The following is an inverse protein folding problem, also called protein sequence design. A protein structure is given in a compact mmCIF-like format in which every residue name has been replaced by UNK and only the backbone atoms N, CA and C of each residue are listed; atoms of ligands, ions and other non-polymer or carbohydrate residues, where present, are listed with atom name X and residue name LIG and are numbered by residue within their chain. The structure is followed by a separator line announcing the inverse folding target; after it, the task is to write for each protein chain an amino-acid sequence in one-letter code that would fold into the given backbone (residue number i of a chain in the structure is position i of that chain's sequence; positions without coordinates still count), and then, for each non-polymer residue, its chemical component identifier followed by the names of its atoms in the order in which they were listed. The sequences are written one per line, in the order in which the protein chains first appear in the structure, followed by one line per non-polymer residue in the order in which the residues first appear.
data_IF_018002592273
#
_entry.id   IF_018002592273
#
_cell.length_a   1.000
_cell.length_b   1.000
_cell.length_c   1.000
_cell.angle_alpha   90.00
_cell.angle_beta   90.00
_cell.angle_gamma   90.00
#
_symmetry.space_group_name_H-M   'P 1'
#
loop_
_entity.id
_entity.type
_entity.pdbx_description
1 polymer ?
#
# COMPACT_ATOMS: atom_id res chain seq x y z
N UNK A 1 15.93 3.08 16.74
CA UNK A 1 14.29 3.00 16.32
C UNK A 1 14.01 1.16 15.90
N UNK A 2 13.25 0.43 16.69
CA UNK A 2 12.91 -0.39 16.05
C UNK A 2 11.60 -0.13 15.09
N UNK A 3 11.36 -1.05 14.11
CA UNK A 3 10.38 -0.47 13.25
C UNK A 3 9.46 -1.60 13.89
N UNK A 4 8.02 -1.09 13.94
CA UNK A 4 6.96 -1.66 14.56
C UNK A 4 6.09 -2.41 13.31
N UNK A 5 5.54 -3.75 13.70
CA UNK A 5 5.26 -4.61 12.93
C UNK A 5 3.95 -4.94 12.78
N UNK A 6 2.78 -4.59 11.97
CA UNK A 6 1.57 -5.06 11.83
C UNK A 6 1.32 -6.38 11.47
N UNK A 7 0.57 -7.33 12.21
CA UNK A 7 0.21 -8.53 11.85
C UNK A 7 -1.24 -8.30 10.84
N UNK A 8 -1.47 -9.00 9.99
CA UNK A 8 -2.56 -8.91 9.04
C UNK A 8 -3.79 -9.38 9.95
N UNK A 9 -5.07 -8.71 9.49
CA UNK A 9 -6.26 -9.56 10.02
C UNK A 9 -6.89 -10.66 9.77
N UNK A 10 -7.60 -11.44 11.06
CA UNK A 10 -7.43 -13.02 11.04
C UNK A 10 -8.76 -12.72 9.58
N UNK A 11 -8.31 -13.60 8.79
CA UNK A 11 -9.46 -13.43 7.85
C UNK A 11 -10.84 -14.53 8.10
N UNK A 12 -11.18 -14.86 8.67
CA UNK A 12 -12.23 -16.19 9.43
C UNK A 12 -13.10 -14.95 10.22
N UNK A 13 -12.61 -13.76 10.76
CA UNK A 13 -13.25 -13.20 11.87
C UNK A 13 -13.81 -11.45 11.05
N UNK A 14 -12.58 -11.50 10.09
CA UNK A 14 -12.41 -9.72 9.75
C UNK A 14 -11.84 -10.14 8.09
N UNK A 15 -12.87 -10.86 7.18
CA UNK A 15 -12.51 -10.84 5.65
C UNK A 15 -12.28 -9.46 5.06
N UNK A 16 -13.21 -8.31 5.26
CA UNK A 16 -13.51 -7.43 3.97
C UNK A 16 -11.77 -6.36 4.80
N UNK A 17 -11.67 -6.36 6.00
CA UNK A 17 -10.42 -5.54 6.19
C UNK A 17 -8.91 -6.35 5.86
N UNK A 18 -9.02 -7.61 5.85
CA UNK A 18 -7.86 -8.63 5.81
C UNK A 18 -7.57 -8.32 4.00
N UNK A 19 -8.88 -8.62 2.93
CA UNK A 19 -9.01 -8.14 1.78
C UNK A 19 -8.88 -6.73 1.17
N UNK A 20 -9.35 -5.46 2.32
CA UNK A 20 -8.21 -4.47 1.84
C UNK A 20 -7.41 -4.52 2.21
N UNK A 21 -6.53 -4.58 3.12
CA UNK A 21 -4.92 -4.85 3.25
C UNK A 21 -4.13 -5.53 2.11
N UNK A 22 -4.70 -6.82 1.67
CA UNK A 22 -4.36 -7.60 0.18
C UNK A 22 -4.26 -6.70 -0.66
N UNK A 23 -5.54 -6.10 -1.27
CA UNK A 23 -5.55 -5.09 -2.22
C UNK A 23 -4.68 -3.74 -2.25
N UNK A 24 -4.69 -3.00 -1.20
CA UNK A 24 -4.00 -2.01 -0.80
C UNK A 24 -2.35 -2.25 -1.10
N UNK A 25 -2.04 -3.38 -0.99
CA UNK A 25 -0.53 -3.80 -0.67
C UNK A 25 -0.09 -4.83 -2.22
N UNK A 26 -1.34 -5.47 -3.01
CA UNK A 26 -1.22 -6.05 -3.83
C UNK A 26 0.41 -6.65 -4.50
N UNK A 27 0.75 -7.04 -5.84
CA UNK A 27 1.81 -7.66 -5.99
C UNK A 27 1.55 -9.52 -5.63
N UNK A 28 2.66 -10.00 -5.48
CA UNK A 28 2.84 -11.37 -5.51
C UNK A 28 2.62 -11.82 -4.30
N UNK A 29 1.66 -10.94 -3.13
CA UNK A 29 0.97 -11.39 -1.83
C UNK A 29 -0.08 -11.69 -2.33
N UNK A 30 -1.39 -11.39 -3.87
CA UNK A 30 -2.57 -12.16 -4.03
C UNK A 30 -2.44 -13.91 -4.01
N UNK A 31 -1.39 -14.35 -4.76
CA UNK A 31 -1.10 -15.15 -4.75
C UNK A 31 -0.83 -16.38 -3.85
N UNK A 32 -0.88 -15.67 -2.63
CA UNK A 32 -0.51 -16.88 -1.05
C UNK A 32 -1.86 -17.14 -0.28
N UNK A 33 -1.47 -18.17 -0.42
CA UNK A 33 -2.83 -18.51 0.87
C UNK A 33 -3.03 -17.88 2.00
N UNK A 34 -4.68 -17.54 2.34
CA UNK A 34 -4.57 -16.83 3.82
C UNK A 34 -4.49 -17.07 4.84
N UNK A 35 -4.03 -18.26 4.84
CA UNK A 35 -3.63 -18.73 6.07
C UNK A 35 -2.39 -18.26 6.27
N UNK A 36 -1.19 -18.38 5.82
CA UNK A 36 0.26 -17.85 4.97
C UNK A 36 0.46 -16.46 5.27
N UNK A 37 -0.44 -16.08 4.89
CA UNK A 37 -0.49 -14.15 5.33
C UNK A 37 -0.93 -14.09 6.17
N UNK A 38 -1.87 -14.31 6.69
CA UNK A 38 -2.44 -14.14 8.33
C UNK A 38 -1.23 -14.77 9.08
N UNK A 39 -0.63 -15.23 8.96
CA UNK A 39 0.28 -15.84 10.19
C UNK A 39 1.92 -15.80 10.08
N UNK A 40 2.27 -15.52 9.20
CA UNK A 40 3.82 -14.48 8.57
C UNK A 40 4.08 -13.39 7.76
N UNK A 41 3.17 -12.46 7.48
CA UNK A 41 3.39 -11.56 6.88
C UNK A 41 2.82 -10.33 7.73
N UNK A 42 3.13 -9.58 7.63
CA UNK A 42 3.55 -8.12 9.20
C UNK A 42 3.96 -6.85 8.05
N UNK A 43 3.14 -5.82 8.10
CA UNK A 43 3.27 -4.40 7.49
C UNK A 43 3.59 -3.31 8.40
N UNK A 44 4.95 -2.85 8.01
CA UNK A 44 5.49 -1.72 9.01
C UNK A 44 4.67 -0.61 8.67
N UNK A 45 4.57 -0.06 10.51
CA UNK A 45 4.07 1.26 10.65
C UNK A 45 4.24 2.34 10.00
N UNK A 46 5.08 2.57 9.13
CA UNK A 46 5.88 3.55 7.94
C UNK A 46 4.67 3.10 7.00
N UNK A 47 3.65 2.45 6.52
CA UNK A 47 3.09 1.99 5.66
C UNK A 47 1.18 3.21 5.99
N UNK A 48 1.13 3.40 6.97
CA UNK A 48 -0.08 3.37 7.36
C UNK A 48 -0.06 5.38 7.63
N UNK A 49 -0.84 5.72 7.23
CA UNK A 49 -1.05 7.37 7.61
C UNK A 49 -1.13 7.90 9.29
N UNK A 50 -0.43 8.56 9.24
CA UNK A 50 -0.09 9.16 10.97
C UNK A 50 -1.26 9.25 11.48
N UNK A 51 -2.57 9.64 10.75
CA UNK A 51 -3.92 10.00 11.02
C UNK A 51 -4.58 8.52 11.93
N UNK A 52 -3.97 7.48 11.28
CA UNK A 52 -4.85 5.78 11.68
C UNK A 52 -3.93 5.84 12.98
N UNK A 53 -2.78 6.61 12.88
CA UNK A 53 -1.92 5.64 14.40
C UNK A 53 -2.17 6.07 15.37
N UNK A 54 -2.28 5.17 16.63
CA UNK A 54 -2.79 5.36 17.99
C UNK A 54 -1.55 5.07 18.67
N UNK A 55 -1.18 5.87 20.00
CA UNK A 55 -0.29 6.42 21.18
C UNK A 55 0.24 5.09 21.51
N UNK A 56 0.18 4.15 21.20
CA UNK A 56 0.33 2.88 21.87
C UNK A 56 1.34 1.92 20.69
N UNK A 57 1.23 2.63 19.73
CA UNK A 57 1.96 1.89 18.38
C UNK A 57 1.00 0.56 18.07
N UNK A 58 -0.27 1.26 18.06
CA UNK A 58 -1.30 0.23 17.40
C UNK A 58 -1.90 1.20 16.58
N UNK A 59 -2.48 0.58 15.39
CA UNK A 59 -3.66 1.12 13.95
C UNK A 59 -5.25 0.76 14.58
N UNK A 60 -5.75 2.30 14.19
CA UNK A 60 -7.47 1.96 14.01
C UNK A 60 -7.78 0.99 12.99
N UNK A 61 -8.97 0.70 13.26
CA UNK A 61 -9.77 -0.08 12.91
C UNK A 61 -10.04 0.18 11.23
N UNK A 62 -9.75 1.27 10.62
CA UNK A 62 -10.47 1.65 9.34
C UNK A 62 -8.88 1.87 8.68
N UNK A 63 -7.89 1.67 9.34
CA UNK A 63 -6.28 1.83 8.99
C UNK A 63 -5.99 1.21 7.54
N UNK A 64 -5.86 1.68 6.80
CA UNK A 64 -5.16 0.98 5.47
C UNK A 64 -3.61 1.17 4.77
N UNK A 65 -2.70 0.21 4.67
CA UNK A 65 -1.55 0.40 4.31
C UNK A 65 -1.33 1.05 2.61
N UNK A 66 -1.81 1.62 2.87
CA UNK A 66 -2.04 3.01 1.33
C UNK A 66 -0.37 3.72 1.43
N UNK A 67 0.63 3.96 2.02
CA UNK A 67 1.50 4.58 1.92
C UNK A 67 2.61 3.71 1.66
N UNK A 68 3.67 4.44 0.40
CA UNK A 68 4.77 3.61 -0.01
C UNK A 68 4.50 2.52 -0.27
N UNK A 69 3.24 2.08 -0.97
CA UNK A 69 3.34 0.74 -1.50
C UNK A 69 3.42 0.78 -2.84
N UNK A 70 4.09 -0.22 -3.58
CA UNK A 70 4.79 -0.36 -4.78
C UNK A 70 3.24 -0.20 -5.54
N UNK A 71 2.82 0.94 -6.39
CA UNK A 71 1.85 1.26 -7.00
C UNK A 71 1.40 0.02 -7.83
N UNK A 72 0.36 0.03 -7.17
CA UNK A 72 -0.38 -1.19 -8.67
C UNK A 72 -0.76 -0.55 -9.82
N UNK A 73 -0.07 -0.91 -10.79
CA UNK A 73 0.49 -1.10 -12.08
C UNK A 73 -0.67 -0.44 -12.97
N UNK A 74 -2.12 -0.67 -12.21
CA UNK A 74 -2.88 -0.32 -12.83
C UNK A 74 -3.89 0.95 -12.13
N UNK A 75 -3.84 2.10 -13.25
CA UNK A 75 -3.96 3.18 -12.60
C UNK A 75 -3.38 4.76 -12.05
N UNK A 76 -2.51 5.22 -12.14
CA UNK A 76 -2.98 6.39 -11.35
C UNK A 76 -3.59 7.49 -11.91
N UNK A 77 -4.41 7.33 -10.76
CA UNK A 77 -5.97 8.25 -10.54
C UNK A 77 -4.92 9.62 -10.49
N UNK A 78 -4.70 10.62 -11.54
CA UNK A 78 -4.31 11.46 -11.48
C UNK A 78 -5.17 12.66 -10.78
N UNK A 79 -5.17 12.43 -9.86
CA UNK A 79 -6.07 13.98 -9.05
C UNK A 79 -5.69 14.99 -8.43
N UNK A 80 -4.64 15.49 -9.20
CA UNK A 80 -4.57 16.65 -9.52
C UNK A 80 -5.67 17.45 -10.17
N UNK A 81 -7.09 17.49 -8.94
CA UNK A 81 -7.92 17.97 -9.83
C UNK A 81 -7.52 19.77 -9.75
N UNK A 82 -7.15 20.39 -9.96
CA UNK A 82 -6.97 21.56 -10.24
C UNK A 82 -8.16 21.73 -10.98
N UNK A 83 -9.22 22.31 -10.66
CA UNK A 83 -10.46 22.86 -11.17
C UNK A 83 -9.44 23.60 -12.69
N UNK A 84 -9.55 23.05 -14.14
CA UNK A 84 -9.28 24.30 -14.94
C UNK A 84 -10.62 23.54 -16.19
N UNK A 85 -11.54 24.33 -16.89
CA UNK A 85 -12.61 23.70 -17.66
C UNK A 85 -11.86 23.39 -18.76
N UNK A 86 -13.04 22.30 -19.34
CA UNK A 86 -12.52 21.55 -20.46
C UNK A 86 -12.54 21.81 -21.87
N UNK A 87 -11.32 21.81 -22.07
CA UNK A 87 -10.83 22.09 -23.83
C UNK A 87 -9.26 21.62 -23.96
N UNK A 88 -9.19 20.62 -24.57
CA UNK A 88 -7.81 20.19 -25.36
C UNK A 88 -6.94 19.22 -24.81
N UNK A 89 -7.37 17.77 -24.96
CA UNK A 89 -6.22 17.11 -24.94
C UNK A 89 -5.32 16.44 -26.04
N UNK A 90 -4.32 17.38 -26.53
CA UNK A 90 -3.41 17.00 -27.78
C UNK A 90 -1.82 17.77 -26.65
N UNK A 91 -0.59 17.65 -26.26
CA UNK A 91 0.16 16.49 -26.85
C UNK A 91 1.27 15.51 -25.80
N UNK A 92 1.74 14.83 -26.22
CA UNK A 92 2.91 14.15 -25.46
C UNK A 92 4.20 15.09 -25.98
N UNK A 93 5.07 15.20 -24.75
CA UNK A 93 6.37 15.10 -25.30
C UNK A 93 7.10 14.15 -23.73
N UNK A 94 7.83 13.33 -24.12
CA UNK A 94 8.96 12.57 -22.95
C UNK A 94 9.57 13.17 -22.52
N UNK A 95 9.49 13.13 -21.41
CA UNK A 95 10.75 14.13 -20.50
C UNK A 95 10.82 12.81 -19.22
N UNK A 96 12.65 12.45 -19.38
CA UNK A 96 13.20 11.28 -18.50
C UNK A 96 12.65 11.72 -16.94
N UNK A 97 12.36 11.13 -16.29
CA UNK A 97 12.74 11.15 -14.58
C UNK A 97 13.63 9.68 -14.12
N UNK A 98 14.59 10.08 -13.75
CA UNK A 98 15.54 8.95 -13.05
C UNK A 98 14.96 8.74 -11.72
N UNK A 99 14.90 6.88 -12.05
CA UNK A 99 14.28 6.28 -10.95
C UNK A 99 15.22 6.41 -9.88
N UNK A 100 15.07 6.62 -8.64
CA UNK A 100 15.67 6.95 -7.40
C UNK A 100 15.32 5.46 -6.95
N UNK A 101 16.17 4.66 -6.94
CA UNK A 101 16.16 3.73 -6.19
C UNK A 101 15.61 3.80 -4.98
N UNK A 102 14.39 3.35 -4.54
CA UNK A 102 14.08 2.45 -3.18
C UNK A 102 13.98 0.90 -3.25
N UNK A 103 14.91 0.20 -3.99
CA UNK A 103 14.55 -1.50 -3.97
C UNK A 103 14.90 -2.08 -2.73
N UNK A 104 14.93 -1.64 -1.66
CA UNK A 104 15.40 -1.78 -0.50
C UNK A 104 14.32 -2.07 0.36
N UNK A 105 13.40 -2.95 0.12
CA UNK A 105 12.32 -4.20 0.82
C UNK A 105 11.55 -4.96 -0.36
N UNK A 106 11.85 -5.25 -1.35
CA UNK A 106 11.27 -6.36 -2.14
C UNK A 106 12.47 -7.43 -2.15
N UNK A 107 13.07 -7.66 -1.75
CA UNK A 107 13.64 -9.38 -1.63
C UNK A 107 13.28 -10.16 -0.50
N UNK A 108 12.27 -10.99 -0.77
CA UNK A 108 12.23 -12.10 0.25
C UNK A 108 12.28 -13.52 0.11
N UNK A 109 13.45 -13.82 0.06
CA UNK A 109 14.21 -15.10 -0.39
C UNK A 109 13.24 -16.11 0.23
N UNK A 110 13.67 -17.57 0.33
CA UNK A 110 12.28 -18.68 0.98
C UNK A 110 12.27 -19.10 2.35
#
# INVERSE_FOLDING_TARGET
MHRVLHGFPNPEKDKERFNNWLYAIGGDILGLENERIFKYRRVCHKHFEDKYLCRNNKISNIALPTLNMPAPFLLKRSTSITRKPLQQILELPSTNFSILECTLCVKWSP
#
